data_IF_559165127455
#
_entry.id   IF_559165127455
#
_cell.length_a   1.000
_cell.length_b   1.000
_cell.length_c   1.000
_cell.angle_alpha   90.00
_cell.angle_beta   90.00
_cell.angle_gamma   90.00
#
_symmetry.space_group_name_H-M   'P 1'
#
loop_
_entity.id
_entity.type
_entity.pdbx_description
1 polymer ?
#
# COMPACT_ATOMS: atom_id res chain seq x y z
N UNK A 1 8.94 -12.32 -13.85
CA UNK A 1 7.98 -12.29 -13.03
C UNK A 1 6.39 -12.34 -13.40
N UNK A 2 5.30 -13.32 -13.18
CA UNK A 2 4.18 -13.40 -14.32
C UNK A 2 2.99 -13.08 -14.00
N UNK A 3 1.73 -13.34 -14.47
CA UNK A 3 0.61 -13.40 -14.07
C UNK A 3 -0.24 -13.68 -12.80
N UNK A 4 0.84 -14.56 -11.51
CA UNK A 4 0.30 -15.52 -10.57
C UNK A 4 1.48 -14.78 -9.60
N UNK A 5 1.73 -13.47 -9.83
CA UNK A 5 2.49 -12.93 -8.83
C UNK A 5 1.44 -11.28 -8.66
N UNK A 6 0.71 -11.23 -9.31
CA UNK A 6 -0.49 -10.58 -9.11
C UNK A 6 -1.34 -10.79 -7.87
N UNK A 7 -1.84 -9.63 -7.16
CA UNK A 7 -2.42 -10.09 -5.46
C UNK A 7 -3.47 -10.96 -5.90
N UNK A 8 -4.59 -10.53 -7.11
CA UNK A 8 -5.59 -11.23 -7.23
C UNK A 8 -5.52 -12.94 -7.56
N UNK A 9 -4.63 -13.61 -7.38
CA UNK A 9 -4.00 -14.48 -7.78
C UNK A 9 -3.72 -14.98 -6.54
N UNK A 10 -3.38 -14.71 -5.10
CA UNK A 10 -3.11 -14.58 -3.62
C UNK A 10 -3.93 -15.67 -3.40
N UNK A 11 -4.28 -16.90 -2.49
CA UNK A 11 -5.19 -17.73 -1.93
C UNK A 11 -5.01 -16.88 -0.68
N UNK A 12 -6.97 -17.79 -0.57
CA UNK A 12 -7.48 -16.88 0.56
C UNK A 12 -8.29 -18.12 1.49
N UNK A 13 -8.06 -17.99 2.90
CA UNK A 13 -8.70 -18.98 3.92
C UNK A 13 -10.26 -18.75 3.35
N UNK A 14 -11.07 -19.61 2.44
CA UNK A 14 -12.17 -19.83 1.76
C UNK A 14 -13.27 -20.18 3.75
N UNK A 15 -12.97 -20.98 4.53
CA UNK A 15 -13.67 -21.54 5.74
C UNK A 15 -13.73 -20.34 6.91
N UNK A 16 -12.61 -19.03 6.47
CA UNK A 16 -12.86 -17.99 7.44
C UNK A 16 -13.47 -17.15 6.71
N UNK A 17 -13.64 -16.58 5.37
CA UNK A 17 -14.70 -15.92 4.67
C UNK A 17 -16.01 -16.35 5.25
N UNK A 18 -16.52 -17.54 5.08
CA UNK A 18 -18.10 -18.49 4.97
C UNK A 18 -18.52 -17.82 6.57
N UNK A 19 -17.87 -17.36 7.27
CA UNK A 19 -18.08 -17.37 8.43
C UNK A 19 -18.64 -16.14 8.45
N UNK A 20 -18.42 -15.01 7.86
CA UNK A 20 -18.82 -13.78 7.68
C UNK A 20 -19.43 -13.65 6.65
N UNK A 21 -20.40 -14.29 6.18
CA UNK A 21 -21.28 -14.11 4.37
C UNK A 21 -20.55 -15.08 3.79
N UNK A 22 -21.47 -14.78 2.17
CA UNK A 22 -20.81 -15.38 0.98
C UNK A 22 -19.34 -14.49 0.56
N UNK A 23 -18.67 -15.55 -0.21
CA UNK A 23 -17.18 -15.26 -0.57
C UNK A 23 -17.27 -13.82 -1.40
N UNK A 24 -18.89 -13.36 -1.47
CA UNK A 24 -18.18 -11.95 -2.67
C UNK A 24 -19.23 -11.34 -1.63
N UNK A 25 -19.73 -11.18 -0.73
CA UNK A 25 -20.20 -10.26 0.44
C UNK A 25 -19.46 -9.34 0.89
N UNK A 26 -20.15 -7.73 0.20
CA UNK A 26 -19.09 -6.44 -0.20
C UNK A 26 -19.55 -6.13 1.79
N UNK A 27 -18.49 -5.72 1.87
CA UNK A 27 -18.40 -5.22 4.01
C UNK A 27 -18.18 -6.42 4.80
N UNK A 28 -18.28 -7.79 4.50
CA UNK A 28 -17.62 -9.06 5.14
C UNK A 28 -16.48 -8.66 6.34
N UNK A 29 -16.94 -9.18 6.95
CA UNK A 29 -16.00 -8.43 8.25
C UNK A 29 -14.52 -9.40 8.57
N UNK A 30 -14.16 -10.25 7.23
CA UNK A 30 -13.18 -11.35 7.43
C UNK A 30 -11.88 -10.93 7.40
N UNK A 31 -11.69 -9.83 7.02
CA UNK A 31 -10.23 -8.94 6.70
C UNK A 31 -9.92 -8.51 7.52
N UNK A 32 -10.12 -8.01 9.27
CA UNK A 32 -10.55 -7.36 10.48
C UNK A 32 -8.97 -7.78 11.03
N UNK A 33 -8.28 -7.16 11.72
CA UNK A 33 -7.51 -7.79 12.69
C UNK A 33 -7.89 -8.78 13.52
N UNK A 34 -6.71 -9.98 13.59
CA UNK A 34 -7.53 -11.19 14.50
C UNK A 34 -8.51 -12.38 13.60
N UNK A 35 -9.32 -11.75 13.19
CA UNK A 35 -10.30 -12.76 11.90
C UNK A 35 -9.12 -12.49 10.63
N UNK A 36 -8.24 -12.12 10.41
CA UNK A 36 -8.10 -12.43 8.49
C UNK A 36 -6.65 -13.39 8.83
N UNK A 37 -6.57 -14.43 8.35
CA UNK A 37 -5.86 -15.43 8.66
C UNK A 37 -5.05 -15.07 6.96
N UNK A 38 -3.28 -14.76 7.53
CA UNK A 38 -2.47 -14.58 6.59
C UNK A 38 -1.34 -15.49 6.36
N UNK A 39 -1.43 -16.12 4.87
CA UNK A 39 -0.21 -17.24 5.00
C UNK A 39 1.21 -16.05 4.33
N UNK A 40 2.04 -14.96 4.43
CA UNK A 40 2.20 -13.66 4.03
C UNK A 40 2.86 -13.47 5.28
N UNK A 41 4.90 -13.08 4.99
CA UNK A 41 5.42 -12.96 5.86
C UNK A 41 5.31 -11.70 7.46
N UNK A 42 3.91 -11.32 6.97
CA UNK A 42 2.96 -10.60 8.27
C UNK A 42 1.74 -10.08 8.41
N UNK A 43 1.38 -10.33 9.93
CA UNK A 43 -0.21 -10.46 10.18
C UNK A 43 -0.27 -9.35 10.88
N UNK A 44 -1.77 -9.09 10.34
CA UNK A 44 -2.43 -7.83 10.71
C UNK A 44 -3.08 -7.59 11.81
N UNK A 45 -1.95 -6.65 12.56
CA UNK A 45 -2.42 -6.00 14.24
C UNK A 45 -3.08 -5.00 14.31
N UNK A 46 -3.31 -4.45 13.58
CA UNK A 46 -3.91 -3.13 13.57
C UNK A 46 -4.50 -2.14 12.71
N UNK A 47 -5.77 -2.04 12.73
CA UNK A 47 -6.60 -1.37 12.00
C UNK A 47 -7.08 0.27 12.14
N UNK A 48 -6.37 1.09 12.07
CA UNK A 48 -7.60 2.31 12.31
C UNK A 48 -7.37 3.12 11.06
N UNK A 49 -8.50 3.20 10.80
CA UNK A 49 -9.29 3.71 9.69
C UNK A 49 -8.30 5.32 9.13
N UNK A 50 -8.24 5.70 8.36
CA UNK A 50 -7.44 7.01 8.30
C UNK A 50 -6.12 7.68 8.98
N UNK A 51 -5.56 6.51 9.87
CA UNK A 51 -4.30 6.68 10.52
C UNK A 51 -3.46 6.03 10.55
N UNK A 52 -3.04 4.63 10.55
CA UNK A 52 -2.61 3.98 10.63
C UNK A 52 -2.95 2.00 10.73
N UNK A 53 -2.42 1.58 9.54
CA UNK A 53 -2.25 -0.23 9.63
C UNK A 53 -1.06 -0.50 9.78
N UNK A 54 -0.87 -1.47 11.08
CA UNK A 54 -0.09 -1.89 11.49
C UNK A 54 0.36 -3.46 11.05
N UNK A 55 1.31 -3.77 10.95
CA UNK A 55 1.28 -5.13 10.66
C UNK A 55 2.92 -5.62 11.68
N UNK A 56 2.82 -7.39 12.34
CA UNK A 56 3.77 -7.73 12.66
C UNK A 56 4.33 -9.10 12.21
N UNK A 57 5.59 -9.60 12.68
CA UNK A 57 5.96 -10.62 11.83
C UNK A 57 5.46 -11.58 12.05
N UNK A 58 4.69 -12.82 11.00
CA UNK A 58 4.57 -13.71 11.12
C UNK A 58 5.09 -14.86 11.38
N UNK A 59 5.27 -15.32 12.44
CA UNK A 59 6.46 -16.63 12.93
C UNK A 59 5.95 -18.30 12.44
N UNK A 60 4.92 -18.08 11.70
CA UNK A 60 4.34 -19.08 10.97
C UNK A 60 4.49 -19.32 9.78
N UNK A 61 4.98 -18.06 9.15
CA UNK A 61 5.40 -17.73 7.34
C UNK A 61 6.40 -18.94 7.21
N UNK A 62 6.69 -19.57 6.10
CA UNK A 62 7.46 -20.71 5.83
C UNK A 62 9.02 -20.32 6.14
N UNK A 63 8.99 -19.11 5.45
CA UNK A 63 10.24 -18.49 5.49
C UNK A 63 10.93 -17.22 6.41
N UNK A 64 10.03 -17.11 7.82
CA UNK A 64 10.22 -16.69 8.67
C UNK A 64 11.35 -16.21 9.23
N UNK A 65 12.56 -17.16 9.23
CA UNK A 65 14.00 -16.45 9.89
C UNK A 65 14.73 -15.78 8.91
N UNK A 66 14.07 -15.39 7.40
CA UNK A 66 14.79 -14.45 6.55
C UNK A 66 14.36 -12.95 6.62
N UNK A 67 12.65 -13.09 7.50
CA UNK A 67 12.29 -11.84 7.65
C UNK A 67 13.27 -10.92 8.92
N UNK A 68 14.09 -9.95 8.49
CA UNK A 68 14.22 -9.51 9.27
C UNK A 68 13.71 -8.10 10.02
N UNK A 69 12.71 -7.67 9.48
CA UNK A 69 11.30 -6.79 10.36
C UNK A 69 10.66 -7.53 10.84
N UNK A 70 10.93 -7.20 12.57
CA UNK A 70 9.37 -7.19 13.60
C UNK A 70 8.04 -6.97 13.10
N UNK A 71 8.10 -5.83 12.67
CA UNK A 71 6.90 -4.88 12.04
C UNK A 71 6.37 -3.48 11.23
N UNK A 72 5.47 -3.73 10.61
CA UNK A 72 5.59 -2.06 9.76
C UNK A 72 4.46 -1.22 9.77
N UNK A 73 4.55 -0.29 10.10
CA UNK A 73 3.69 0.85 10.41
C UNK A 73 3.23 1.50 8.96
N UNK A 74 1.96 1.52 8.04
CA UNK A 74 1.61 2.35 7.13
C UNK A 74 0.56 3.46 7.49
N UNK A 75 1.02 4.36 7.17
CA UNK A 75 0.13 5.73 7.52
C UNK A 75 -0.31 6.09 5.90
N UNK A 76 -1.34 6.21 5.49
CA UNK A 76 -1.97 6.95 4.68
C UNK A 76 -2.25 8.51 4.32
N UNK A 77 -1.32 8.83 4.14
CA UNK A 77 -0.56 10.33 3.97
C UNK A 77 -0.61 10.47 2.24
N UNK A 78 -1.93 11.28 1.83
CA UNK A 78 -1.85 11.67 0.62
C UNK A 78 -1.36 12.96 0.07
N UNK A 79 -0.52 13.44 0.74
CA UNK A 79 0.00 14.93 0.43
C UNK A 79 1.54 14.70 0.69
N UNK A 80 2.03 14.46 -0.29
CA UNK A 80 3.56 14.19 -0.67
C UNK A 80 5.11 15.18 0.21
N UNK A 81 4.75 16.53 0.43
CA UNK A 81 4.80 17.44 1.07
C UNK A 81 4.99 17.74 2.72
N UNK A 82 3.52 16.79 3.04
CA UNK A 82 3.64 15.89 4.42
C UNK A 82 4.56 14.74 4.79
N UNK A 83 4.22 13.84 3.83
CA UNK A 83 5.04 12.88 4.12
C UNK A 83 6.55 13.04 3.74
N UNK A 84 6.80 14.01 3.35
CA UNK A 84 8.66 14.83 3.16
C UNK A 84 8.84 15.16 4.67
N UNK A 85 8.11 15.80 5.05
CA UNK A 85 8.49 16.73 6.45
C UNK A 85 8.30 15.42 7.41
N UNK A 86 7.21 14.23 7.45
CA UNK A 86 7.33 13.53 8.14
C UNK A 86 8.50 12.36 8.44
N UNK A 87 8.72 11.86 6.96
CA UNK A 87 10.36 11.68 6.72
C UNK A 87 11.11 12.47 7.63
N UNK A 88 11.61 13.64 7.19
CA UNK A 88 12.59 14.33 8.06
C UNK A 88 12.49 14.55 9.66
N UNK A 89 11.14 14.23 10.26
CA UNK A 89 11.42 14.15 11.87
C UNK A 89 11.48 12.47 12.13
N UNK A 90 11.40 11.94 11.28
CA UNK A 90 11.77 10.39 11.78
C UNK A 90 10.45 9.78 12.30
N UNK A 91 9.58 10.50 11.56
CA UNK A 91 8.34 9.45 11.76
C UNK A 91 7.83 8.36 10.65
N UNK A 92 8.59 8.72 9.61
CA UNK A 92 8.70 7.38 8.56
C UNK A 92 9.97 7.24 8.40
N UNK A 93 10.25 6.13 7.69
CA UNK A 93 11.60 5.58 7.51
C UNK A 93 11.86 5.47 5.88
N UNK A 94 10.68 5.55 4.69
CA UNK A 94 10.47 5.22 3.56
C UNK A 94 9.11 6.48 3.20
N UNK A 95 9.55 6.86 2.22
CA UNK A 95 8.41 7.90 1.72
C UNK A 95 7.49 7.10 0.13
N UNK A 96 6.60 7.48 0.00
CA UNK A 96 6.00 6.71 -0.97
C UNK A 96 6.28 7.51 -2.67
N UNK A 97 6.48 8.76 -2.51
CA UNK A 97 7.06 9.87 -3.35
C UNK A 97 7.95 11.18 -2.85
N UNK A 98 8.73 11.80 -3.70
CA UNK A 98 9.34 13.02 -3.42
C UNK A 98 8.34 13.91 -3.82
N UNK A 99 7.98 15.27 -3.01
CA UNK A 99 7.77 16.30 -3.40
C UNK A 99 8.60 16.93 -4.85
N UNK A 100 7.97 17.01 -5.96
CA UNK A 100 8.54 17.61 -6.99
C UNK A 100 9.72 18.79 -6.79
N UNK A 101 9.05 19.73 -6.12
CA UNK A 101 10.24 21.02 -5.83
C UNK A 101 11.54 20.28 -4.94
N UNK A 102 11.43 18.90 -4.80
CA UNK A 102 12.19 18.62 -3.33
C UNK A 102 13.62 18.08 -3.94
N UNK A 103 13.29 17.32 -5.27
CA UNK A 103 13.87 16.55 -6.16
C UNK A 103 15.53 17.06 -5.91
N UNK A 104 15.72 18.26 -6.66
CA UNK A 104 16.77 19.06 -6.85
C UNK A 104 17.40 18.91 -5.65
N UNK A 105 17.25 19.20 -4.71
CA UNK A 105 17.89 19.29 -2.83
C UNK A 105 18.29 17.89 -2.65
N UNK A 106 17.65 16.89 -2.56
CA UNK A 106 17.75 15.69 -2.54
C UNK A 106 19.18 15.26 -3.21
N UNK A 107 18.48 15.53 -4.47
CA UNK A 107 19.86 14.77 -5.52
C UNK A 107 21.51 15.45 -5.13
N UNK A 108 21.29 16.84 -4.70
CA UNK A 108 22.28 17.36 -4.67
C UNK A 108 23.21 17.39 -2.79
N UNK A 109 22.36 17.79 -2.23
CA UNK A 109 22.65 17.01 -0.71
C UNK A 109 22.28 16.34 0.16
N UNK A 110 21.66 15.62 -0.40
CA UNK A 110 21.18 14.09 0.05
C UNK A 110 21.21 13.14 -0.96
N UNK A 111 21.97 12.44 -1.81
CA UNK A 111 21.96 11.68 -3.01
C UNK A 111 21.72 10.33 -2.17
N UNK A 112 22.18 9.61 -1.10
CA UNK A 112 21.90 8.83 -0.56
C UNK A 112 20.78 8.17 0.02
N UNK A 113 19.91 8.84 0.35
CA UNK A 113 18.33 9.11 0.45
C UNK A 113 17.14 9.06 -0.47
N UNK A 114 17.33 9.71 -1.76
CA UNK A 114 16.70 9.82 -2.96
C UNK A 114 16.91 8.51 -3.87
N UNK A 115 16.00 7.73 -4.03
CA UNK A 115 16.04 6.76 -5.38
C UNK A 115 15.02 6.93 -6.49
N UNK A 116 15.30 7.36 -7.99
CA UNK A 116 14.53 7.39 -9.04
C UNK A 116 15.35 6.53 -9.96
N UNK A 117 14.45 5.54 -10.14
CA UNK A 117 14.71 4.12 -10.81
C UNK A 117 13.33 3.74 -11.80
N UNK A 118 13.42 3.13 -13.31
CA UNK A 118 12.60 3.52 -13.77
C UNK A 118 11.34 2.73 -13.41
N UNK A 119 10.09 3.42 -13.46
CA UNK A 119 8.50 2.19 -13.40
C UNK A 119 8.07 2.22 -14.47
N UNK A 120 7.27 1.13 -14.17
CA UNK A 120 6.91 0.42 -15.47
C UNK A 120 5.18 0.55 -14.92
N UNK A 121 5.21 2.26 -15.32
CA UNK A 121 3.86 2.50 -15.40
C UNK A 121 3.80 3.37 -16.27
N UNK A 122 2.45 4.39 -16.40
CA UNK A 122 1.70 5.00 -17.79
C UNK A 122 1.27 6.47 -16.78
N UNK A 123 1.61 7.35 -16.64
CA UNK A 123 0.34 8.55 -16.41
C UNK A 123 -0.40 9.00 -18.03
N UNK A 124 -2.07 8.81 -17.44
CA UNK A 124 -2.81 9.48 -18.49
C UNK A 124 -4.07 9.91 -18.19
N UNK A 125 -4.86 10.88 -18.82
CA UNK A 125 -5.74 11.25 -18.26
C UNK A 125 -7.07 10.04 -18.82
N UNK A 126 -7.61 9.72 -18.31
CA UNK A 126 -8.78 8.65 -18.38
C UNK A 126 -10.16 9.84 -18.93
N UNK A 127 -10.97 9.51 -20.17
CA UNK A 127 -11.88 9.99 -20.64
C UNK A 127 -13.11 9.09 -20.40
N UNK A 128 -14.44 10.02 -19.81
CA UNK A 128 -15.43 8.80 -19.71
C UNK A 128 -16.27 8.88 -21.09
N UNK A 129 -16.04 8.07 -22.06
CA UNK A 129 -16.41 7.69 -23.37
C UNK A 129 -18.07 7.72 -23.66
N UNK A 130 -18.55 7.40 -22.43
CA UNK A 130 -20.12 7.42 -22.46
C UNK A 130 -21.06 8.52 -21.77
N UNK A 131 -19.93 9.45 -21.37
CA UNK A 131 -20.32 10.74 -20.93
C UNK A 131 -20.09 11.63 -21.75
N UNK A 132 -20.52 12.32 -23.14
CA UNK A 132 -20.42 13.31 -23.93
C UNK A 132 -20.41 14.52 -22.84
N UNK A 133 -19.25 15.65 -22.84
CA UNK A 133 -19.41 16.82 -22.23
C UNK A 133 -20.01 17.43 -23.62
N UNK A 134 -20.94 17.61 -23.11
CA UNK A 134 -21.70 19.07 -24.47
C UNK A 134 -21.16 20.14 -24.06
N UNK A 135 -19.50 20.22 -24.56
CA UNK A 135 -18.79 21.59 -24.37
C UNK A 135 -19.25 21.76 -26.09
N UNK A 136 -20.04 22.06 -26.79
CA UNK A 136 -19.55 22.94 -28.34
C UNK A 136 -21.37 23.63 -28.70
N UNK A 137 -21.35 25.05 -28.09
CA UNK A 137 -21.77 25.71 -28.77
C UNK A 137 -21.52 27.27 -28.24
N UNK A 138 -20.56 28.07 -29.39
CA UNK A 138 -20.28 29.14 -28.89
C UNK A 138 -20.79 29.53 -29.94
#
# INVERSE_FOLDING_TARGET
MGLLAHYTTRPVHRPTIEKFGEIDTIGSKWTRPVILLEMAPFTLEVWQLNKVLKVKKNTLYWDADKVRLNGIHFFPVDNATREDLMFRNGQLHVTSTVPLEKIEVYSKQYPDLIHIDPYFGTYYLRVNLKKLLLIISL
#
